data_IF_032083909017
#
_entry.id   IF_032083909017
#
_cell.length_a   1.000
_cell.length_b   1.000
_cell.length_c   1.000
_cell.angle_alpha   90.00
_cell.angle_beta   90.00
_cell.angle_gamma   90.00
#
_symmetry.space_group_name_H-M   'P 1'
#
loop_
_entity.id
_entity.type
_entity.pdbx_description
1 polymer ?
#
# COMPACT_ATOMS: atom_id res chain seq x y z
N UNK A 1 2.65 0.64 20.14
CA UNK A 1 2.00 0.95 18.31
C UNK A 1 1.72 2.43 18.80
N UNK A 2 1.81 3.16 18.09
CA UNK A 2 1.62 4.59 18.83
C UNK A 2 -0.07 5.43 18.13
N UNK A 3 -1.05 4.33 17.69
CA UNK A 3 -2.16 4.13 17.26
C UNK A 3 -3.20 3.70 17.49
N UNK A 4 -2.86 2.48 18.80
CA UNK A 4 -3.51 1.20 19.15
C UNK A 4 -4.10 0.35 18.08
N UNK A 5 -3.69 0.55 16.99
CA UNK A 5 -4.70 -0.55 15.85
C UNK A 5 -3.01 -0.87 15.04
N UNK A 6 -3.11 -1.90 14.28
CA UNK A 6 -2.81 -2.27 13.57
C UNK A 6 -2.96 -2.98 12.19
N UNK A 7 -2.40 -3.15 10.94
CA UNK A 7 -2.41 -3.68 9.55
C UNK A 7 -3.24 -4.57 9.75
N UNK A 8 -4.81 -5.30 8.88
CA UNK A 8 -5.24 -4.31 7.91
C UNK A 8 -5.74 -3.25 8.38
N UNK A 9 -6.17 -2.75 9.80
CA UNK A 9 -7.08 -1.89 10.50
C UNK A 9 -7.05 -0.61 9.56
N UNK A 10 -8.55 -0.07 9.20
CA UNK A 10 -8.86 1.17 8.71
C UNK A 10 -7.47 2.35 9.28
N UNK A 11 -7.74 2.34 10.96
CA UNK A 11 -7.57 3.58 11.84
C UNK A 11 -5.82 3.96 11.32
N UNK A 12 -4.97 2.59 11.33
CA UNK A 12 -3.59 3.25 11.09
C UNK A 12 -3.30 3.17 9.66
N UNK A 13 -3.67 3.22 8.99
CA UNK A 13 -3.79 3.67 7.05
C UNK A 13 -4.49 5.41 7.66
N UNK A 14 -5.59 5.60 8.02
CA UNK A 14 -5.65 7.10 8.26
C UNK A 14 -5.14 7.65 9.09
N UNK A 15 -4.61 6.98 9.66
CA UNK A 15 -3.62 8.52 11.63
C UNK A 15 -2.43 8.54 9.96
N UNK A 16 -1.80 7.67 9.10
CA UNK A 16 -0.68 7.69 8.68
C UNK A 16 -1.33 8.87 7.68
N UNK A 17 -2.19 9.13 6.81
CA UNK A 17 -2.83 10.25 5.71
C UNK A 17 -2.57 10.90 6.83
N UNK A 18 -3.39 11.38 7.99
CA UNK A 18 -3.32 12.68 9.15
C UNK A 18 -2.48 13.09 8.66
N UNK A 19 -1.41 12.48 9.54
CA UNK A 19 0.52 12.84 9.65
C UNK A 19 1.26 13.29 8.64
N UNK A 20 1.23 13.01 7.46
CA UNK A 20 1.77 12.73 6.09
C UNK A 20 0.42 14.01 5.76
N UNK A 21 -0.49 14.48 5.86
CA UNK A 21 -1.43 15.88 5.14
C UNK A 21 -1.46 15.15 3.78
N UNK A 22 -1.97 14.10 3.58
CA UNK A 22 -2.23 13.34 2.16
C UNK A 22 -3.76 13.42 2.35
N UNK A 23 -4.67 13.29 1.11
CA UNK A 23 -5.65 12.74 0.14
C UNK A 23 -4.72 10.90 0.25
N UNK A 24 -5.96 9.71 0.76
CA UNK A 24 -5.53 8.50 0.12
C UNK A 24 -5.39 8.32 -1.28
N UNK A 25 -6.07 9.35 -2.36
CA UNK A 25 -5.15 9.33 -3.80
C UNK A 25 -4.44 9.71 -4.32
N UNK A 26 -3.47 10.54 -3.20
CA UNK A 26 -2.17 11.01 -3.77
C UNK A 26 -1.18 10.23 -3.40
N UNK A 27 -1.39 9.17 -2.04
CA UNK A 27 -0.72 7.68 -1.31
C UNK A 27 -0.52 6.54 -2.14
N UNK A 28 0.74 6.23 -1.76
CA UNK A 28 1.04 4.91 -2.04
C UNK A 28 1.54 3.59 -0.98
N UNK A 29 1.16 2.74 -0.79
CA UNK A 29 1.08 1.90 0.39
C UNK A 29 1.52 1.02 -0.61
N UNK A 30 3.00 0.12 0.03
CA UNK A 30 4.10 -0.36 -0.47
C UNK A 30 4.05 -1.10 0.42
N UNK A 31 4.09 -2.71 0.80
CA UNK A 31 4.43 -3.25 1.74
C UNK A 31 4.86 -5.27 1.26
N UNK A 32 4.74 -6.22 1.82
CA UNK A 32 5.07 -7.64 1.71
C UNK A 32 3.36 -8.81 2.05
N UNK A 33 2.52 -7.78 2.50
CA UNK A 33 1.57 -8.86 2.91
C UNK A 33 0.60 -8.37 2.24
N UNK A 34 0.01 -9.18 1.11
CA UNK A 34 -1.43 -8.77 0.76
C UNK A 34 -2.43 -8.32 1.21
N UNK A 35 -2.89 -9.11 2.54
CA UNK A 35 -4.17 -8.87 3.37
C UNK A 35 -3.92 -7.87 4.26
N UNK A 36 -2.61 -7.88 4.91
CA UNK A 36 -2.30 -6.67 5.84
C UNK A 36 -1.92 -5.06 5.26
N UNK A 37 -1.41 -5.37 3.92
CA UNK A 37 -0.72 -3.81 3.27
C UNK A 37 -1.64 -3.48 1.87
N UNK A 38 -1.77 -4.67 1.29
CA UNK A 38 -2.53 -3.76 -0.36
C UNK A 38 -4.44 -3.99 0.01
N UNK A 39 -4.63 -5.24 0.41
CA UNK A 39 -5.91 -4.80 0.78
C UNK A 39 -6.82 -4.17 2.14
N UNK A 40 -5.59 -3.77 3.44
CA UNK A 40 -6.04 -2.87 4.10
C UNK A 40 -5.58 -1.38 3.65
N UNK A 41 -4.59 -1.09 2.79
CA UNK A 41 -4.63 0.34 2.37
C UNK A 41 -5.81 0.72 1.21
N UNK A 42 -5.98 -0.04 0.35
CA UNK A 42 -7.49 0.20 -0.73
C UNK A 42 -8.60 0.15 0.35
N UNK A 43 -8.81 -0.30 0.98
CA UNK A 43 -9.98 -0.19 1.91
C UNK A 43 -10.60 1.28 2.76
N UNK A 44 -9.05 1.81 2.69
CA UNK A 44 -9.10 3.28 3.06
C UNK A 44 -9.00 4.53 1.53
N UNK A 45 -8.91 3.79 0.66
CA UNK A 45 -8.59 4.77 -0.82
C UNK A 45 -7.51 5.18 -1.27
N UNK A 46 -6.46 4.24 -0.34
CA UNK A 46 -5.30 4.03 -0.79
C UNK A 46 -4.65 3.43 -1.85
N UNK A 47 -4.12 3.50 -2.82
CA UNK A 47 -3.41 2.56 -3.84
C UNK A 47 -2.17 1.28 -3.11
N UNK A 48 -2.69 0.31 -2.69
CA UNK A 48 -1.57 -0.37 -2.62
C UNK A 48 -0.84 -1.25 -3.79
N UNK A 49 -0.01 -1.55 -2.91
CA UNK A 49 1.54 -2.17 -3.92
C UNK A 49 2.07 -3.34 -3.00
N UNK A 50 1.77 -4.78 -3.40
CA UNK A 50 2.32 -5.57 -3.07
C UNK A 50 4.37 -5.98 -3.26
N UNK A 51 4.79 -5.85 -2.44
CA UNK A 51 6.27 -6.36 -2.76
C UNK A 51 6.51 -7.96 -2.68
N UNK A 52 6.64 -7.90 -3.19
CA UNK A 52 6.74 -9.77 -3.11
C UNK A 52 8.11 -10.01 -4.71
N UNK A 53 9.40 -9.75 -3.72
CA UNK A 53 10.83 -10.35 -4.46
C UNK A 53 10.94 -11.57 -4.51
N UNK A 54 10.32 -12.46 -4.03
CA UNK A 54 10.16 -13.93 -4.22
C UNK A 54 9.04 -14.84 -5.19
N UNK A 55 8.47 -13.89 -5.41
CA UNK A 55 6.92 -14.06 -6.38
C UNK A 55 6.39 -15.51 -6.34
N UNK A 56 5.64 -15.46 -4.86
CA UNK A 56 4.84 -16.54 -3.90
C UNK A 56 3.39 -16.33 -3.90
N UNK A 57 3.78 -14.99 -4.22
CA UNK A 57 1.62 -14.45 -3.62
C UNK A 57 1.30 -14.37 -4.99
N UNK A 58 -0.13 -15.27 -5.34
CA UNK A 58 -0.64 -14.87 -6.35
C UNK A 58 -1.75 -13.35 -6.19
N UNK A 59 -1.81 -12.56 -6.60
CA UNK A 59 -2.66 -11.47 -6.13
C UNK A 59 -3.87 -11.31 -8.33
N UNK A 60 -4.83 -11.01 -7.48
CA UNK A 60 -6.16 -10.77 -8.26
C UNK A 60 -6.21 -9.17 -8.82
N UNK A 61 -5.95 -8.99 -10.34
CA UNK A 61 -5.62 -7.70 -10.47
C UNK A 61 -4.88 -6.69 -9.68
N UNK A 62 -4.16 -6.54 -8.46
CA UNK A 62 -3.52 -5.83 -7.53
C UNK A 62 -2.09 -5.61 -8.37
N UNK A 63 -1.81 -4.46 -8.22
CA UNK A 63 -0.27 -4.12 -8.64
C UNK A 63 0.86 -4.73 -7.70
N UNK A 64 1.79 -5.89 -8.42
CA UNK A 64 2.57 -6.46 -7.42
C UNK A 64 3.98 -6.51 -8.59
N UNK A 65 4.79 -6.23 -7.46
CA UNK A 65 6.44 -5.62 -8.09
C UNK A 65 7.49 -6.64 -7.43
N UNK A 66 8.47 -6.70 -7.41
CA UNK A 66 9.67 -7.74 -7.12
C UNK A 66 10.94 -6.99 -6.55
N UNK A 67 10.96 -5.55 -7.01
CA UNK A 67 11.93 -4.78 -6.20
C UNK A 67 11.40 -3.14 -5.78
N UNK A 68 11.79 -2.63 -5.40
CA UNK A 68 11.30 -0.94 -5.73
C UNK A 68 12.02 -0.10 -6.32
N UNK A 69 12.40 -0.63 -7.40
CA UNK A 69 13.37 0.25 -8.42
C UNK A 69 11.66 0.06 -9.33
N UNK A 70 10.59 -0.50 -9.52
CA UNK A 70 9.59 -0.95 -10.33
C UNK A 70 8.57 -0.13 -10.06
N UNK A 71 8.30 0.44 -8.84
CA UNK A 71 7.62 1.42 -8.56
C UNK A 71 8.13 2.90 -9.00
N UNK A 72 9.14 3.48 -9.78
CA UNK A 72 9.51 4.25 -10.60
C UNK A 72 8.38 4.43 -11.86
N UNK A 73 8.42 3.17 -12.33
CA UNK A 73 7.20 3.08 -13.85
C UNK A 73 5.77 3.50 -13.38
N UNK A 74 5.46 3.29 -11.99
CA UNK A 74 4.13 3.29 -11.75
C UNK A 74 3.77 4.70 -11.41
N UNK A 75 4.84 4.92 -11.04
CA UNK A 75 4.96 7.11 -10.44
C UNK A 75 4.85 8.03 -11.62
N UNK A 76 5.58 7.20 -12.73
CA UNK A 76 5.79 7.92 -14.03
C UNK A 76 4.70 7.71 -14.73
N UNK A 77 3.66 6.72 -14.56
CA UNK A 77 2.38 6.32 -14.98
C UNK A 77 1.42 7.05 -14.57
N UNK A 78 1.57 7.94 -13.64
CA UNK A 78 0.57 8.60 -12.69
C UNK A 78 0.48 10.34 -12.89
N UNK A 79 1.29 10.93 -13.99
CA UNK A 79 1.46 12.13 -14.36
C UNK A 79 -0.27 12.81 -14.47
#
# INVERSE_FOLDING_TARGET
ARVGCAKPHPGIFQAALQWARARPEQAIHVGDSYHADVLGAQAVGITGVLLDREDKVEVDGHVKIRGLEELLTILEGRR
#
